data_IF_977086465946
#
_entry.id   IF_977086465946
#
_cell.length_a   1.000
_cell.length_b   1.000
_cell.length_c   1.000
_cell.angle_alpha   90.00
_cell.angle_beta   90.00
_cell.angle_gamma   90.00
#
_symmetry.space_group_name_H-M   'P 1'
#
loop_
_entity.id
_entity.type
_entity.pdbx_description
1 polymer ?
#
# COMPACT_ATOMS: atom_id res chain seq x y z
N UNK A 1 11.90 13.05 14.56
CA UNK A 1 12.19 13.55 12.96
C UNK A 1 12.38 12.43 11.97
N UNK A 2 13.11 11.56 11.88
CA UNK A 2 12.30 10.21 11.19
C UNK A 2 11.42 9.63 11.42
N UNK A 3 11.27 9.41 12.51
CA UNK A 3 9.87 8.32 12.99
C UNK A 3 10.72 6.91 13.24
N UNK A 4 11.81 7.03 13.65
CA UNK A 4 12.58 6.07 13.95
C UNK A 4 13.88 6.15 14.66
N UNK A 5 15.07 5.41 15.02
CA UNK A 5 15.87 5.55 15.74
C UNK A 5 17.55 5.81 14.89
N UNK A 6 17.82 7.02 14.25
CA UNK A 6 18.73 7.07 13.05
C UNK A 6 19.95 7.06 13.92
N UNK A 7 20.02 7.63 15.06
CA UNK A 7 21.36 7.77 15.59
C UNK A 7 21.71 6.24 16.31
N UNK A 8 20.97 5.00 16.60
CA UNK A 8 21.54 3.91 16.21
C UNK A 8 21.48 3.30 14.62
N UNK A 9 20.98 3.19 14.02
CA UNK A 9 21.28 3.36 12.60
C UNK A 9 22.81 3.62 11.85
N UNK A 10 23.09 5.08 12.49
CA UNK A 10 24.16 5.36 11.77
C UNK A 10 25.59 4.41 12.48
N UNK A 11 25.14 3.98 13.49
CA UNK A 11 26.66 3.56 14.51
C UNK A 11 26.30 1.68 13.79
N UNK A 12 25.50 1.03 12.91
CA UNK A 12 25.22 -0.26 12.66
C UNK A 12 26.18 -0.53 11.15
N UNK A 13 26.40 -1.69 11.19
CA UNK A 13 26.92 -1.99 9.57
C UNK A 13 25.63 -1.42 8.56
N UNK A 14 26.79 -1.19 7.37
CA UNK A 14 25.41 -1.02 6.26
C UNK A 14 24.61 -2.58 5.93
N UNK A 15 25.99 -3.70 5.79
CA UNK A 15 25.92 -5.12 5.84
C UNK A 15 25.41 -6.02 6.97
N UNK A 16 24.31 -5.65 7.76
CA UNK A 16 24.25 -6.28 8.73
C UNK A 16 23.38 -7.66 8.46
N UNK A 17 23.78 -8.72 9.52
CA UNK A 17 22.93 -9.81 9.07
C UNK A 17 21.63 -9.65 9.81
N UNK A 18 20.42 -10.19 8.79
CA UNK A 18 19.14 -10.04 9.76
C UNK A 18 18.78 -11.92 9.98
N UNK A 19 17.84 -11.84 10.84
CA UNK A 19 17.61 -13.69 10.69
C UNK A 19 16.53 -14.21 9.70
N UNK A 20 17.13 -15.01 8.77
CA UNK A 20 16.16 -16.02 8.13
C UNK A 20 14.72 -16.25 8.71
N UNK A 21 13.96 -14.84 8.49
CA UNK A 21 12.47 -15.49 8.94
C UNK A 21 11.52 -16.47 7.80
N UNK A 22 12.00 -16.91 6.99
CA UNK A 22 11.31 -17.74 5.85
C UNK A 22 11.05 -18.64 6.30
N UNK A 23 10.30 -19.60 5.96
CA UNK A 23 9.29 -20.88 6.29
C UNK A 23 10.42 -21.75 5.31
N UNK A 24 11.17 -22.83 6.48
CA UNK A 24 12.57 -23.56 6.35
C UNK A 24 12.04 -24.42 4.84
N UNK A 25 10.77 -24.57 4.55
CA UNK A 25 10.35 -25.26 2.76
C UNK A 25 10.97 -24.09 1.97
N UNK A 26 10.83 -22.57 1.73
CA UNK A 26 11.28 -21.67 0.83
C UNK A 26 12.75 -21.86 0.69
N UNK A 27 13.56 -22.16 1.84
CA UNK A 27 15.07 -21.93 1.54
C UNK A 27 15.35 -23.60 1.39
N UNK A 28 14.47 -24.26 1.17
CA UNK A 28 15.16 -25.38 0.12
C UNK A 28 14.64 -25.68 -1.30
N UNK A 29 13.84 -24.49 -1.50
CA UNK A 29 13.09 -24.38 -2.98
C UNK A 29 14.47 -24.01 -3.69
N UNK A 30 14.42 -24.54 -4.76
CA UNK A 30 15.43 -24.20 -6.06
C UNK A 30 14.17 -23.40 -7.83
N UNK A 31 14.91 -22.24 -7.39
CA UNK A 31 14.54 -21.75 -8.74
C UNK A 31 15.30 -21.76 -10.10
N UNK A 32 14.27 -21.55 -11.39
CA UNK A 32 15.01 -21.67 -12.50
C UNK A 32 16.43 -20.89 -12.83
N UNK A 33 17.52 -20.93 -13.45
CA UNK A 33 18.53 -20.25 -13.91
C UNK A 33 18.39 -19.06 -14.09
N UNK A 34 17.28 -19.29 -15.68
CA UNK A 34 16.68 -18.22 -16.80
C UNK A 34 15.32 -17.28 -16.11
N UNK A 35 16.07 -16.89 -15.10
CA UNK A 35 14.97 -15.67 -14.98
C UNK A 35 14.95 -14.39 -15.12
N UNK A 36 13.94 -13.79 -15.59
CA UNK A 36 14.01 -11.85 -15.88
C UNK A 36 15.05 -10.98 -15.36
N UNK A 37 15.66 -10.53 -15.55
CA UNK A 37 16.18 -9.24 -14.64
C UNK A 37 15.39 -8.08 -14.06
N UNK A 38 16.10 -7.54 -13.31
CA UNK A 38 15.20 -6.79 -12.14
C UNK A 38 15.96 -5.73 -11.96
N UNK A 39 15.05 -4.04 -12.16
CA UNK A 39 15.50 -2.71 -11.72
C UNK A 39 15.10 -2.84 -10.19
N UNK A 40 15.40 -2.10 -9.53
CA UNK A 40 15.22 -1.43 -7.78
C UNK A 40 14.98 0.23 -7.94
N UNK A 41 13.80 0.08 -7.92
CA UNK A 41 13.50 1.81 -7.43
C UNK A 41 13.10 1.72 -6.08
N UNK A 42 14.24 2.66 -5.23
CA UNK A 42 13.97 3.50 -3.65
C UNK A 42 13.84 4.68 -4.08
N UNK A 43 12.80 5.47 -3.88
CA UNK A 43 11.75 6.20 -3.26
C UNK A 43 12.46 7.03 -1.83
N UNK A 44 12.80 8.07 -1.62
CA UNK A 44 13.16 8.83 -0.91
C UNK A 44 12.81 10.59 -0.97
N UNK A 45 12.40 10.61 0.68
CA UNK A 45 12.19 12.56 1.02
C UNK A 45 12.52 12.18 2.39
N UNK A 46 13.84 13.61 2.46
CA UNK A 46 14.52 13.65 4.04
C UNK A 46 14.52 12.33 4.38
N UNK A 47 15.04 11.41 4.10
CA UNK A 47 15.80 9.81 4.57
C UNK A 47 16.57 9.87 5.10
N UNK A 48 17.12 9.08 6.44
CA UNK A 48 18.40 9.15 6.88
C UNK A 48 19.62 8.37 5.77
N UNK A 49 20.65 9.11 5.69
CA UNK A 49 21.94 8.40 4.97
C UNK A 49 22.09 7.24 5.63
N UNK A 50 22.38 6.39 6.13
CA UNK A 50 22.63 5.21 6.64
C UNK A 50 21.41 4.17 6.31
N UNK A 51 20.18 4.36 6.30
CA UNK A 51 19.05 4.13 5.90
C UNK A 51 19.32 3.39 4.63
N UNK A 52 19.24 4.87 3.79
CA UNK A 52 19.30 4.38 2.05
C UNK A 52 20.66 3.62 1.64
N UNK A 53 21.67 3.68 2.37
CA UNK A 53 23.13 3.05 2.46
C UNK A 53 22.94 1.29 2.54
N UNK A 54 21.83 1.17 4.03
CA UNK A 54 21.22 -0.21 4.24
C UNK A 54 20.93 -0.84 2.74
N UNK A 55 19.51 -0.38 2.75
CA UNK A 55 18.64 -0.58 1.74
C UNK A 55 19.17 -0.84 0.57
N UNK A 56 20.25 -0.12 -0.13
CA UNK A 56 21.14 -0.52 -1.33
C UNK A 56 22.25 -1.40 -0.99
N UNK A 57 22.68 -1.88 -0.30
CA UNK A 57 23.99 -2.69 0.10
C UNK A 57 23.15 -4.19 0.23
N UNK A 58 21.84 -4.26 1.25
CA UNK A 58 21.13 -5.45 1.00
C UNK A 58 20.79 -5.52 -0.33
N UNK A 59 20.66 -5.21 -1.36
CA UNK A 59 19.93 -5.42 -2.01
C UNK A 59 21.16 -5.47 -3.19
N UNK A 60 22.31 -4.90 -3.44
CA UNK A 60 23.50 -5.56 -4.24
C UNK A 60 24.20 -7.12 -3.48
N UNK A 61 24.16 -6.92 -1.97
CA UNK A 61 24.77 -8.53 -1.39
C UNK A 61 23.84 -9.67 -1.51
N UNK A 62 22.46 -9.60 -1.64
CA UNK A 62 21.54 -10.84 -1.44
C UNK A 62 20.53 -10.85 -2.69
N UNK A 63 21.02 -10.16 -3.72
CA UNK A 63 20.56 -9.88 -5.32
C UNK A 63 21.73 -10.93 -5.99
N UNK A 64 21.30 -11.69 -6.85
CA UNK A 64 22.45 -12.20 -7.77
C UNK A 64 22.62 -11.27 -8.68
N UNK A 65 24.32 -11.27 -9.27
CA UNK A 65 24.57 -9.58 -9.98
C UNK A 65 24.22 -9.99 -11.56
N UNK A 66 23.49 -11.61 -12.00
CA UNK A 66 22.89 -11.80 -13.35
C UNK A 66 21.39 -11.25 -13.19
N UNK A 67 20.87 -11.42 -11.91
CA UNK A 67 19.44 -10.76 -12.04
C UNK A 67 19.34 -8.91 -11.87
N UNK A 68 20.47 -8.14 -11.23
CA UNK A 68 20.21 -7.06 -10.73
C UNK A 68 20.76 -6.15 -11.86
N UNK A 69 19.89 -5.57 -12.14
CA UNK A 69 19.96 -4.90 -13.48
C UNK A 69 20.42 -3.13 -13.32
N UNK A 70 19.56 -2.64 -12.16
CA UNK A 70 19.93 -1.24 -12.07
C UNK A 70 19.33 -0.81 -10.48
N UNK A 71 19.60 -0.12 -9.61
CA UNK A 71 19.12 0.31 -8.42
C UNK A 71 19.08 1.98 -8.74
N UNK A 72 17.73 2.24 -9.16
CA UNK A 72 17.51 3.60 -9.07
C UNK A 72 16.52 4.46 -7.75
N UNK A 73 17.78 5.44 -7.40
CA UNK A 73 17.02 6.11 -6.20
C UNK A 73 16.44 7.78 -6.58
N UNK A 74 15.37 7.35 -6.48
CA UNK A 74 14.25 8.64 -6.76
C UNK A 74 14.33 9.87 -5.27
N UNK A 75 14.99 10.68 -5.75
CA UNK A 75 14.74 12.25 -4.51
C UNK A 75 13.64 13.05 -4.62
N UNK A 76 12.25 12.82 -3.85
CA UNK A 76 11.26 13.66 -4.12
C UNK A 76 11.10 15.03 -3.42
N UNK A 77 12.39 15.62 -3.80
CA UNK A 77 12.54 17.00 -3.50
C UNK A 77 12.75 17.04 -1.81
N UNK A 78 13.95 16.10 -1.44
CA UNK A 78 14.55 16.08 0.00
C UNK A 78 15.22 18.19 0.04
N UNK A 79 14.89 18.51 1.29
CA UNK A 79 15.02 19.43 1.87
C UNK A 79 16.54 20.12 1.74
N UNK A 80 16.72 21.28 1.76
CA UNK A 80 18.24 22.39 2.27
C UNK A 80 18.12 22.53 3.38
N UNK A 81 16.99 22.67 4.16
CA UNK A 81 16.94 23.40 5.37
C UNK A 81 17.68 22.47 6.44
N UNK A 82 17.73 21.33 6.41
CA UNK A 82 18.21 20.32 7.27
C UNK A 82 19.90 20.29 7.32
N UNK A 83 20.36 20.04 8.88
CA UNK A 83 21.97 19.63 8.56
C UNK A 83 21.98 18.53 8.36
N UNK A 84 21.15 17.73 7.14
CA UNK A 84 21.42 16.66 6.65
C UNK A 84 21.82 17.02 5.67
N UNK A 85 21.21 18.16 5.21
CA UNK A 85 21.37 18.27 3.43
C UNK A 85 22.43 17.76 2.85
N UNK A 86 23.80 18.24 3.36
CA UNK A 86 25.43 17.62 2.85
C UNK A 86 25.39 15.90 3.06
N UNK A 87 24.79 15.28 3.85
CA UNK A 87 24.07 13.84 4.08
C UNK A 87 23.50 13.28 2.56
N UNK A 88 22.84 14.17 2.30
CA UNK A 88 22.07 13.46 0.88
C UNK A 88 22.20 14.42 0.09
N UNK A 89 23.23 15.24 -0.50
CA UNK A 89 23.62 15.10 -1.68
C UNK A 89 25.46 15.11 -1.73
N UNK A 90 26.14 15.35 -1.36
CA UNK A 90 27.82 15.25 -1.33
C UNK A 90 27.93 13.77 -0.65
N UNK A 91 27.54 13.48 0.27
CA UNK A 91 27.67 12.39 0.90
C UNK A 91 26.68 10.91 0.17
N UNK A 92 26.23 11.05 -0.35
CA UNK A 92 24.82 10.43 -1.14
C UNK A 92 26.10 10.10 -2.55
N UNK A 93 26.19 11.39 -2.78
CA UNK A 93 26.83 11.46 -4.27
C UNK A 93 28.21 10.65 -4.08
N UNK A 94 28.96 11.15 -3.28
CA UNK A 94 30.31 9.92 -2.87
C UNK A 94 29.80 8.84 -2.79
N UNK A 95 28.94 8.35 -2.44
CA UNK A 95 28.60 7.33 -2.32
C UNK A 95 27.86 6.22 -3.63
N UNK A 96 26.92 7.16 -4.39
CA UNK A 96 27.33 6.94 -6.02
C UNK A 96 28.10 6.60 -6.56
N UNK A 97 29.13 7.09 -6.38
CA UNK A 97 30.26 7.29 -7.35
C UNK A 97 31.29 6.31 -6.97
N UNK A 98 31.75 5.98 -5.81
CA UNK A 98 32.21 4.29 -5.22
C UNK A 98 31.45 3.70 -5.61
N UNK A 99 30.43 3.18 -5.51
CA UNK A 99 29.61 1.97 -6.29
C UNK A 99 29.57 1.70 -8.05
N UNK A 100 29.63 3.19 -8.18
CA UNK A 100 29.72 3.37 -10.22
C UNK A 100 31.13 3.03 -10.06
N UNK A 101 32.12 2.96 -9.46
CA UNK A 101 33.91 2.93 -9.63
C UNK A 101 33.11 0.94 -9.48
N UNK A 102 32.92 0.50 -9.06
CA UNK A 102 32.97 -1.17 -8.67
C UNK A 102 32.05 -1.67 -9.94
N UNK A 103 30.66 -1.61 -9.88
CA UNK A 103 29.77 -1.90 -11.03
C UNK A 103 29.11 -0.44 -11.72
N UNK A 104 29.88 -0.27 -12.51
CA UNK A 104 29.27 0.99 -13.54
C UNK A 104 27.71 1.11 -13.98
N UNK A 105 27.16 1.94 -14.00
CA UNK A 105 25.96 1.72 -14.14
C UNK A 105 24.55 1.42 -13.44
N UNK A 106 25.03 0.84 -11.94
CA UNK A 106 24.20 0.14 -11.23
C UNK A 106 23.32 0.36 -10.57
N UNK A 107 23.91 2.12 -9.99
CA UNK A 107 23.22 2.89 -9.45
C UNK A 107 23.10 4.61 -9.96
N UNK A 108 21.87 4.85 -10.06
CA UNK A 108 21.33 5.65 -10.66
C UNK A 108 20.52 6.68 -9.94
N UNK A 109 20.46 8.14 -9.86
CA UNK A 109 19.45 9.14 -9.01
C UNK A 109 18.96 9.63 -10.07
N UNK A 110 17.96 9.93 -9.58
CA UNK A 110 16.65 10.37 -10.30
C UNK A 110 16.13 11.81 -9.23
N UNK A 111 16.42 13.59 -9.42
CA UNK A 111 15.89 14.26 -8.57
C UNK A 111 14.59 15.01 -9.04
N UNK A 112 13.55 15.13 -8.50
CA UNK A 112 12.97 16.43 -8.73
C UNK A 112 12.95 17.63 -8.49
N UNK A 113 12.48 18.29 -9.11
CA UNK A 113 12.99 20.18 -9.12
C UNK A 113 12.02 20.49 -7.52
N UNK A 114 10.86 19.72 -7.70
CA UNK A 114 9.67 20.41 -6.64
C UNK A 114 9.18 18.98 -5.78
N UNK A 115 8.95 18.79 -4.91
CA UNK A 115 7.93 18.06 -3.89
C UNK A 115 6.69 17.15 -5.03
N UNK A 116 6.87 15.89 -5.63
CA UNK A 116 5.53 15.91 -6.31
C UNK A 116 4.99 14.73 -6.03
N UNK A 117 5.08 13.87 -4.51
CA UNK A 117 4.51 13.01 -3.99
C UNK A 117 5.06 11.55 -4.48
N UNK A 118 4.62 10.61 -3.51
CA UNK A 118 4.49 9.24 -3.63
C UNK A 118 4.66 8.47 -5.73
N UNK A 119 3.71 8.65 -5.63
CA UNK A 119 3.13 8.43 -7.16
C UNK A 119 3.69 9.27 -8.15
N UNK A 120 3.85 10.41 -8.40
CA UNK A 120 5.15 10.61 -9.28
C UNK A 120 6.32 10.07 -9.16
N UNK A 121 7.08 9.96 -7.88
CA UNK A 121 7.99 9.50 -8.00
C UNK A 121 7.94 7.59 -7.89
N UNK A 122 7.58 7.01 -7.91
CA UNK A 122 6.93 5.94 -8.24
C UNK A 122 7.29 6.03 -9.88
N UNK A 123 6.65 6.51 -10.77
CA UNK A 123 6.42 6.59 -12.28
C UNK A 123 7.79 6.89 -12.75
N UNK A 124 8.38 8.20 -11.94
CA UNK A 124 9.88 8.87 -12.37
C UNK A 124 10.77 7.34 -12.47
N UNK A 125 10.60 7.03 -11.60
CA UNK A 125 12.09 5.45 -11.45
C UNK A 125 11.52 4.33 -12.21
N UNK A 126 9.93 3.94 -12.40
CA UNK A 126 10.29 2.83 -13.34
C UNK A 126 10.59 3.56 -14.47
N UNK A 127 10.17 4.88 -14.96
CA UNK A 127 10.84 5.31 -16.47
C UNK A 127 12.27 4.88 -16.36
N UNK A 128 12.53 5.19 -15.60
CA UNK A 128 14.55 5.00 -15.60
C UNK A 128 14.53 3.55 -16.02
N UNK A 129 14.07 2.36 -15.05
CA UNK A 129 14.30 1.31 -15.09
C UNK A 129 14.49 0.27 -16.15
N UNK A 130 15.01 -0.24 -16.63
CA UNK A 130 15.90 -1.30 -17.71
C UNK A 130 15.41 -2.41 -17.58
N UNK A 131 15.44 -2.89 -16.19
CA UNK A 131 15.38 -4.22 -15.83
C UNK A 131 14.04 -5.19 -16.84
N UNK A 132 13.70 -6.26 -16.84
CA UNK A 132 12.36 -7.34 -17.08
C UNK A 132 11.13 -6.48 -16.63
N UNK A 133 11.47 -6.89 -15.55
CA UNK A 133 10.98 -6.20 -13.84
C UNK A 133 11.06 -5.26 -13.10
N UNK A 134 10.70 -4.70 -12.61
CA UNK A 134 10.83 -3.29 -11.60
C UNK A 134 10.02 -3.81 -10.06
N UNK A 135 10.78 -3.53 -9.18
CA UNK A 135 10.22 -4.00 -7.65
C UNK A 135 10.45 -2.29 -7.47
N UNK A 136 9.31 -2.07 -7.14
CA UNK A 136 9.30 -0.61 -6.44
C UNK A 136 8.96 -0.25 -4.87
N UNK A 137 10.52 0.05 -3.72
CA UNK A 137 10.44 -0.40 -2.40
C UNK A 137 10.19 1.14 -2.09
N UNK A 138 10.22 1.31 -0.68
CA UNK A 138 10.72 2.08 0.32
C UNK A 138 11.81 2.11 0.09
N UNK A 139 12.91 3.22 0.80
CA UNK A 139 14.38 3.31 1.22
C UNK A 139 14.63 3.10 2.43
N UNK A 140 13.51 2.98 3.25
CA UNK A 140 14.20 2.14 4.58
C UNK A 140 13.45 0.28 4.90
N UNK A 141 14.14 -0.28 3.81
CA UNK A 141 14.28 -1.79 4.34
C UNK A 141 15.33 -2.33 4.08
N UNK A 142 15.64 -3.67 4.31
CA UNK A 142 16.55 -4.66 4.30
C UNK A 142 15.90 -5.89 3.41
N UNK A 143 16.90 -6.17 2.73
CA UNK A 143 15.74 -7.30 1.94
C UNK A 143 16.28 -8.89 2.61
N UNK A 144 15.62 -9.76 2.63
CA UNK A 144 16.14 -11.03 3.11
C UNK A 144 16.94 -11.60 1.58
N UNK A 145 17.33 -12.82 2.45
CA UNK A 145 18.42 -13.96 0.99
C UNK A 145 17.22 -14.42 0.32
N UNK A 146 17.56 -14.42 -0.68
CA UNK A 146 16.82 -14.99 -1.81
C UNK A 146 15.53 -14.03 -2.01
N UNK A 147 15.43 -12.70 -1.94
CA UNK A 147 14.36 -12.52 -1.75
C UNK A 147 13.74 -12.02 -3.34
N UNK A 148 14.78 -12.05 -4.26
CA UNK A 148 14.29 -11.61 -6.14
C UNK A 148 13.56 -12.92 -6.65
N UNK A 149 13.83 -13.63 -6.13
CA UNK A 149 13.89 -15.37 -7.17
C UNK A 149 12.75 -15.71 -6.88
N UNK A 150 11.87 -16.03 -6.06
CA UNK A 150 10.49 -16.46 -5.95
C UNK A 150 9.64 -15.19 -6.84
N UNK A 151 9.61 -14.02 -6.98
CA UNK A 151 9.17 -13.08 -7.56
C UNK A 151 9.42 -12.98 -9.04
N UNK A 152 10.48 -13.39 -9.33
CA UNK A 152 11.10 -13.38 -10.82
C UNK A 152 10.79 -14.61 -11.42
N UNK A 153 10.47 -15.82 -10.35
CA UNK A 153 10.11 -16.96 -11.16
C UNK A 153 8.23 -16.87 -11.02
N UNK A 154 7.77 -16.28 -10.49
CA UNK A 154 6.52 -16.23 -10.53
C UNK A 154 6.23 -14.74 -11.23
N UNK A 155 6.30 -13.83 -12.05
CA UNK A 155 6.00 -13.34 -13.25
C UNK A 155 6.50 -13.81 -13.97
N UNK A 156 7.58 -14.76 -14.34
CA UNK A 156 8.17 -15.18 -15.30
C UNK A 156 6.68 -16.58 -16.03
N UNK A 157 6.02 -17.06 -14.96
CA UNK A 157 5.14 -17.99 -14.98
C UNK A 157 3.92 -17.10 -15.46
N UNK A 158 3.86 -15.90 -15.45
CA UNK A 158 2.66 -14.88 -15.75
C UNK A 158 3.20 -13.08 -15.42
N UNK A 159 3.08 -12.83 -16.26
CA UNK A 159 3.50 -11.39 -16.95
C UNK A 159 2.52 -10.64 -16.27
N UNK A 160 1.17 -10.95 -15.92
CA UNK A 160 -0.05 -9.96 -15.76
C UNK A 160 -0.10 -10.14 -14.36
N UNK A 161 0.41 -10.26 -13.49
CA UNK A 161 1.09 -10.17 -11.70
C UNK A 161 1.41 -9.26 -11.31
N UNK A 162 1.00 -8.66 -10.38
CA UNK A 162 1.70 -7.46 -9.50
C UNK A 162 1.65 -8.59 -8.15
N UNK A 163 2.81 -8.61 -7.84
CA UNK A 163 2.96 -9.63 -6.60
C UNK A 163 3.85 -8.45 -5.42
N UNK A 164 3.19 -8.75 -4.40
CA UNK A 164 4.28 -7.99 -3.38
C UNK A 164 4.92 -9.41 -2.26
N UNK A 165 5.95 -8.95 -1.46
CA UNK A 165 6.97 -9.64 -0.55
C UNK A 165 6.22 -9.76 0.80
N UNK A 166 6.05 -10.55 1.93
CA UNK A 166 6.02 -10.58 3.12
C UNK A 166 6.66 -9.38 4.06
N UNK A 167 6.22 -8.59 4.34
CA UNK A 167 6.91 -7.69 5.24
C UNK A 167 7.27 -7.69 6.84
N UNK A 168 8.68 -8.31 6.94
CA UNK A 168 9.26 -8.48 8.38
C UNK A 168 9.22 -6.71 8.70
N UNK A 169 8.83 -6.90 10.68
CA UNK A 169 8.42 -5.18 10.76
C UNK A 169 10.14 -5.26 11.74
N UNK A 170 10.63 -4.11 11.03
CA UNK A 170 11.71 -3.78 11.98
C UNK A 170 11.54 -2.71 13.22
N UNK A 171 11.36 -2.79 14.33
CA UNK A 171 11.19 -1.81 15.03
C UNK A 171 11.66 -0.55 14.98
N UNK A 172 11.22 0.75 15.48
CA UNK A 172 11.55 1.96 14.76
C UNK A 172 12.65 2.45 16.23
N UNK A 173 12.76 1.77 17.71
CA UNK A 173 13.51 2.35 18.32
C UNK A 173 14.68 1.50 18.65
N UNK A 174 15.00 0.20 18.21
CA UNK A 174 16.24 -1.15 18.25
C UNK A 174 16.32 -1.28 17.06
N UNK A 175 15.32 -1.13 16.02
CA UNK A 175 16.24 -1.73 14.53
C UNK A 175 15.50 -3.64 14.75
N UNK A 176 15.58 -3.91 15.34
CA UNK A 176 15.29 -5.38 15.38
C UNK A 176 14.29 -5.67 14.53
N UNK A 177 14.68 -7.18 13.80
CA UNK A 177 13.70 -7.61 13.05
C UNK A 177 12.56 -8.58 14.13
N UNK A 178 11.40 -8.30 13.58
CA UNK A 178 10.58 -9.44 14.12
C UNK A 178 9.92 -9.95 12.88
N UNK A 179 9.38 -11.33 12.78
CA UNK A 179 8.86 -12.09 11.53
C UNK A 179 7.60 -11.70 11.24
N UNK A 180 6.77 -11.22 10.71
CA UNK A 180 5.54 -11.25 9.82
C UNK A 180 5.20 -12.67 9.47
N UNK A 181 3.95 -12.72 9.88
CA UNK A 181 2.99 -14.14 8.79
C UNK A 181 2.74 -13.54 7.60
N UNK A 182 2.56 -14.82 6.97
CA UNK A 182 2.25 -14.54 5.44
C UNK A 182 0.33 -13.58 5.50
N UNK A 183 0.24 -12.38 5.02
CA UNK A 183 -1.35 -12.45 5.06
C UNK A 183 -1.54 -11.86 3.92
N UNK A 184 -3.01 -11.41 3.59
CA UNK A 184 -3.25 -10.97 2.05
C UNK A 184 -3.62 -9.09 2.60
N UNK A 185 -3.41 -8.61 1.63
CA UNK A 185 -3.65 -7.18 1.05
C UNK A 185 -5.24 -6.70 1.28
N UNK A 186 -5.46 -6.29 2.19
CA UNK A 186 -6.91 -5.91 1.94
C UNK A 186 -7.09 -4.36 2.41
N UNK A 187 -8.16 -3.40 2.39
CA UNK A 187 -8.37 -2.12 2.63
C UNK A 187 -9.97 -2.31 3.22
N UNK A 188 -10.59 -1.42 3.64
CA UNK A 188 -11.93 -0.58 4.33
C UNK A 188 -12.58 0.25 3.08
N UNK A 189 -13.69 0.54 3.33
CA UNK A 189 -14.29 1.89 2.59
C UNK A 189 -13.83 3.16 2.42
N UNK A 190 -12.87 3.57 3.84
CA UNK A 190 -12.06 4.74 3.34
C UNK A 190 -10.68 4.64 2.86
N UNK A 191 -10.65 3.56 2.09
CA UNK A 191 -9.47 3.04 1.36
C UNK A 191 -8.39 2.99 2.20
N UNK A 192 -8.33 2.64 3.89
CA UNK A 192 -6.81 2.30 4.36
C UNK A 192 -6.62 0.69 3.75
N UNK A 193 -5.37 0.57 3.67
CA UNK A 193 -5.06 -0.48 4.01
C UNK A 193 -4.96 -1.58 4.87
N UNK A 194 -5.04 -2.68 5.10
CA UNK A 194 -5.23 -3.59 6.31
C UNK A 194 -4.47 -5.15 5.86
N UNK A 195 -3.80 -5.80 6.86
CA UNK A 195 -3.95 -7.44 6.87
C UNK A 195 -5.08 -8.03 7.18
N UNK A 196 -5.30 -8.83 6.26
CA UNK A 196 -6.39 -9.87 6.80
C UNK A 196 -5.58 -11.15 6.49
N UNK A 197 -6.57 -12.18 6.96
CA UNK A 197 -6.41 -13.64 6.57
C UNK A 197 -6.25 -14.10 5.19
N UNK A 198 -5.56 -14.63 4.34
CA UNK A 198 -6.10 -15.53 3.43
C UNK A 198 -7.24 -16.21 3.31
N UNK A 199 -7.77 -16.10 1.92
CA UNK A 199 -9.13 -17.17 1.60
C UNK A 199 -8.92 -18.88 2.20
N UNK A 200 -10.17 -19.40 2.63
CA UNK A 200 -9.77 -20.27 3.70
C UNK A 200 -9.39 -21.58 1.92
N UNK A 201 -9.34 -21.56 0.80
CA UNK A 201 -8.49 -22.29 0.07
C UNK A 201 -7.17 -22.36 0.00
N UNK A 202 -6.46 -21.38 0.46
CA UNK A 202 -4.75 -21.13 0.36
C UNK A 202 -4.66 -21.80 1.73
N UNK A 203 -5.33 -21.79 3.30
CA UNK A 203 -5.06 -23.12 4.14
C UNK A 203 -5.55 -24.14 3.91
N UNK A 204 -6.13 -24.63 3.10
CA UNK A 204 -6.37 -25.82 2.29
C UNK A 204 -5.55 -26.30 2.09
N UNK A 205 -4.47 -25.79 0.84
CA UNK A 205 -3.21 -26.07 0.58
C UNK A 205 -2.41 -26.53 0.87
N UNK A 206 -2.30 -26.61 3.17
CA UNK A 206 -1.28 -26.58 4.21
C UNK A 206 0.50 -26.52 3.55
N UNK A 207 0.82 -25.08 3.11
CA UNK A 207 1.76 -25.46 2.37
C UNK A 207 2.27 -23.87 2.45
N UNK A 208 2.48 -23.28 3.57
CA UNK A 208 2.72 -21.48 3.51
C UNK A 208 3.87 -20.82 2.98
N UNK A 209 4.24 -22.06 1.81
CA UNK A 209 5.28 -21.23 0.68
C UNK A 209 4.26 -21.02 -0.32
N UNK A 210 2.94 -21.07 -0.78
CA UNK A 210 2.25 -21.11 -1.99
C UNK A 210 1.85 -19.60 -1.88
N UNK A 211 2.12 -19.14 -3.15
CA UNK A 211 1.49 -17.77 -3.69
C UNK A 211 -0.20 -17.48 -3.19
N UNK A 212 -0.26 -16.15 -2.28
CA UNK A 212 -1.45 -16.26 -1.55
C UNK A 212 -2.35 -14.83 -2.23
N UNK A 213 -3.57 -15.36 -3.42
CA UNK A 213 -4.47 -14.09 -3.42
C UNK A 213 -4.62 -12.82 -2.77
N UNK A 214 -4.34 -11.33 -3.35
CA UNK A 214 -4.51 -10.58 -2.05
C UNK A 214 -5.66 -9.56 -3.01
N UNK A 215 -6.21 -8.84 -2.08
CA UNK A 215 -7.77 -8.04 -2.97
C UNK A 215 -6.94 -6.32 -3.41
N UNK A 216 -5.74 -5.86 -2.30
CA UNK A 216 -4.88 -5.19 -3.08
C UNK A 216 -3.24 -5.42 -2.40
N UNK A 217 -2.44 -4.09 -2.85
CA UNK A 217 -0.78 -3.92 -2.23
C UNK A 217 -0.90 -3.23 -0.97
N UNK A 218 -0.37 -3.35 -0.27
CA UNK A 218 -0.03 -2.69 0.88
C UNK A 218 0.96 -1.21 0.61
N UNK A 219 1.93 -0.83 -0.17
CA UNK A 219 3.01 -0.22 -1.00
C UNK A 219 3.86 -0.60 -1.86
N UNK A 220 4.46 -1.60 -1.12
CA UNK A 220 6.20 -2.33 -2.02
C UNK A 220 4.95 -3.43 -3.18
N UNK A 221 5.50 -3.51 -4.43
CA UNK A 221 5.01 -3.69 -5.84
C UNK A 221 6.64 -4.14 -6.35
N UNK A 222 6.16 -5.41 -7.28
CA UNK A 222 6.87 -6.09 -8.03
C UNK A 222 6.21 -6.32 -9.03
N UNK A 223 6.51 -6.41 -10.20
CA UNK A 223 5.72 -5.87 -11.65
C UNK A 223 6.19 -5.56 -12.80
N UNK A 224 6.31 -7.19 -13.66
CA UNK A 224 6.93 -7.22 -15.31
C UNK A 224 6.33 -4.86 -15.86
N UNK A 225 7.88 -4.55 -15.97
CA UNK A 225 7.83 -3.45 -16.65
C UNK A 225 6.75 -2.45 -17.61
N UNK A 226 7.18 -3.60 -18.61
CA UNK A 226 6.34 -3.21 -19.81
C UNK A 226 4.54 -3.46 -19.47
N UNK A 227 4.02 -4.51 -18.34
CA UNK A 227 2.59 -4.83 -18.22
C UNK A 227 2.49 -3.84 -16.99
N UNK A 228 2.90 -3.27 -16.64
CA UNK A 228 2.90 -2.18 -16.19
C UNK A 228 2.55 -1.14 -16.35
N UNK A 229 3.59 -0.34 -17.62
CA UNK A 229 2.58 0.45 -18.52
C UNK A 229 1.49 0.40 -19.13
N UNK A 230 1.11 -1.17 -19.71
CA UNK A 230 -0.11 -1.76 -20.74
C UNK A 230 -1.00 -1.58 -20.06
N UNK A 231 -1.13 -1.14 -18.40
CA UNK A 231 -2.27 -1.28 -17.31
C UNK A 231 -2.38 0.60 -17.19
N UNK A 232 -1.52 1.21 -17.96
CA UNK A 232 -1.52 2.64 -17.25
C UNK A 232 -1.22 3.14 -15.90
N UNK A 233 0.27 2.46 -16.10
CA UNK A 233 0.99 2.41 -14.51
C UNK A 233 -0.15 3.20 -12.70
N UNK A 234 0.26 4.01 -12.42
CA UNK A 234 -0.54 5.04 -11.61
C UNK A 234 -1.10 5.91 -11.55
N UNK A 235 -1.94 6.68 -11.28
CA UNK A 235 -2.47 7.83 -11.33
C UNK A 235 -1.94 8.98 -11.16
N UNK A 236 -1.18 9.66 -12.06
CA UNK A 236 -0.56 10.68 -11.89
C UNK A 236 -1.37 11.61 -11.26
N UNK A 237 -2.80 11.49 -11.63
CA UNK A 237 -3.40 12.84 -10.61
C UNK A 237 -3.30 12.75 -8.92
N UNK A 238 -3.06 11.81 -8.59
CA UNK A 238 -2.80 11.30 -6.91
C UNK A 238 -1.87 12.47 -6.56
N UNK A 239 -1.91 12.85 -5.20
CA UNK A 239 -1.23 13.96 -4.75
C UNK A 239 -0.81 13.36 -3.84
N UNK A 240 0.85 13.73 -3.22
CA UNK A 240 1.23 12.96 -1.95
C UNK A 240 1.47 11.62 -1.58
N UNK A 241 0.48 10.95 -1.45
CA UNK A 241 0.03 9.99 -0.64
C UNK A 241 -1.44 9.05 -0.31
N UNK A 242 -1.32 8.17 -0.41
CA UNK A 242 -2.96 7.80 0.31
C UNK A 242 -3.45 7.04 -1.62
N UNK A 243 -3.94 5.90 -0.86
CA UNK A 243 -4.65 5.44 -2.01
C UNK A 243 -4.52 4.81 -3.20
N UNK A 244 -3.51 4.77 -4.08
CA UNK A 244 -2.45 4.69 -5.05
C UNK A 244 -2.15 3.12 -5.02
N UNK A 245 -2.06 2.63 -3.94
CA UNK A 245 -2.19 1.07 -3.46
C UNK A 245 -3.18 0.32 -3.90
N UNK A 246 -4.34 0.48 -2.97
CA UNK A 246 -5.82 0.42 -3.04
C UNK A 246 -6.15 0.83 -4.77
N UNK A 247 -6.30 1.98 -5.49
CA UNK A 247 -6.33 1.78 -6.78
C UNK A 247 -5.79 0.91 -7.52
N UNK A 248 -4.38 0.85 -7.58
CA UNK A 248 -3.22 -0.26 -8.72
C UNK A 248 -4.26 -1.45 -8.11
N UNK A 249 -4.81 -2.40 -6.95
CA UNK A 249 -4.73 -2.86 -7.12
C UNK A 249 -6.50 -3.73 -7.35
N UNK A 250 -7.46 -2.93 -7.18
CA UNK A 250 -8.58 -2.64 -7.61
C UNK A 250 -8.62 -2.65 -9.65
N UNK A 251 -7.59 -2.23 -10.17
CA UNK A 251 -7.87 -1.68 -11.16
C UNK A 251 -7.05 -3.29 -11.64
N UNK A 252 -5.91 -3.60 -11.13
CA UNK A 252 -5.49 -5.09 -11.88
C UNK A 252 -5.87 -6.17 -11.84
N UNK A 253 -7.45 -6.79 -10.91
CA UNK A 253 -8.49 -7.39 -11.11
C UNK A 253 -9.13 -7.19 -11.59
N UNK A 254 -9.91 -5.48 -12.22
CA UNK A 254 -10.87 -5.50 -12.75
C UNK A 254 -10.24 -5.64 -14.05
N UNK A 255 -8.83 -5.44 -14.86
CA UNK A 255 -8.53 -5.23 -15.88
C UNK A 255 -7.68 -6.64 -16.56
N UNK A 256 -7.57 -7.81 -15.66
CA UNK A 256 -7.46 -8.95 -16.31
C UNK A 256 -5.94 -9.62 -16.15
N UNK A 257 -5.36 -8.72 -14.71
CA UNK A 257 -4.45 -9.29 -14.27
C UNK A 257 -4.75 -9.98 -13.09
N UNK A 258 -4.14 -10.04 -11.96
CA UNK A 258 -4.44 -10.63 -10.70
C UNK A 258 -3.08 -9.91 -9.70
N UNK A 259 -3.18 -10.07 -8.39
CA UNK A 259 -2.33 -9.61 -7.15
C UNK A 259 -1.76 -10.79 -6.46
N UNK A 260 -0.46 -11.12 -5.99
CA UNK A 260 -0.17 -12.29 -5.00
C UNK A 260 0.44 -11.94 -4.22
N UNK A 261 0.62 -12.16 -3.09
CA UNK A 261 1.75 -11.90 -1.56
C UNK A 261 2.22 -13.64 -1.84
N UNK A 262 4.13 -12.95 -2.58
CA UNK A 262 4.83 -14.39 -2.31
C UNK A 262 5.32 -14.76 -1.24
N UNK A 263 5.10 -15.63 -0.15
CA UNK A 263 5.40 -15.67 1.20
C UNK A 263 7.00 -16.51 1.04
N UNK A 264 7.82 -16.68 0.40
CA UNK A 264 8.89 -16.71 0.31
C UNK A 264 9.97 -15.60 0.07
N UNK A 265 9.77 -14.54 -0.43
CA UNK A 265 10.02 -13.36 -0.62
C UNK A 265 9.54 -12.48 0.70
N UNK A 266 10.87 -11.90 1.80
CA UNK A 266 10.87 -11.26 2.44
C UNK A 266 11.11 -10.17 2.53
N UNK A 267 10.81 -8.80 2.83
CA UNK A 267 11.62 -7.25 3.00
C UNK A 267 11.46 -7.28 4.76
N UNK A 268 12.39 -6.84 5.01
CA UNK A 268 12.54 -6.22 6.07
C UNK A 268 12.55 -4.86 5.83
N UNK A 269 11.23 -4.40 6.72
CA UNK A 269 10.82 -2.70 6.45
C UNK A 269 10.63 -2.23 7.70
N UNK A 270 11.23 -0.78 8.21
CA UNK A 270 10.91 -0.14 9.56
C UNK A 270 9.93 0.64 9.38
N UNK A 271 8.96 0.16 10.53
CA UNK A 271 7.76 1.12 10.96
C UNK A 271 7.93 2.14 11.82
N UNK A 272 7.33 3.49 11.33
CA UNK A 272 7.45 4.64 11.75
C UNK A 272 6.40 4.47 13.16
N UNK A 273 7.33 5.33 14.22
CA UNK A 273 6.19 6.00 15.12
C UNK A 273 5.35 7.06 15.07
N UNK A 274 5.85 7.97 13.64
CA UNK A 274 4.87 8.77 13.29
C UNK A 274 5.40 8.97 11.74
N UNK A 275 4.91 9.46 11.02
CA UNK A 275 5.15 10.02 9.53
C UNK A 275 5.88 11.44 9.40
N UNK A 276 6.98 11.32 9.42
CA UNK A 276 7.87 12.96 9.08
C UNK A 276 6.83 14.09 8.34
N UNK A 277 6.71 13.73 6.56
CA UNK A 277 6.39 14.51 5.44
C UNK A 277 5.18 14.95 5.39
N UNK A 278 4.00 14.93 6.13
CA UNK A 278 2.84 15.92 6.46
C UNK A 278 2.02 15.21 8.22
N UNK A 279 2.30 16.21 8.87
CA UNK A 279 0.79 15.85 9.78
C UNK A 279 -0.09 15.27 9.54
N UNK A 280 -1.09 15.94 8.66
CA UNK A 280 -2.77 15.78 8.23
C UNK A 280 -3.00 15.36 6.56
N UNK A 281 -2.38 14.13 6.78
CA UNK A 281 -2.93 12.98 5.62
C UNK A 281 -4.17 13.39 4.77
N UNK A 282 -5.51 13.45 5.77
CA UNK A 282 -6.81 13.37 6.11
C UNK A 282 -7.41 14.51 4.48
N UNK A 283 -7.42 15.34 4.27
CA UNK A 283 -7.60 16.10 3.21
C UNK A 283 -7.22 15.27 1.54
N UNK A 284 -5.75 15.30 1.82
CA UNK A 284 -5.39 14.49 0.24
C UNK A 284 -5.77 12.80 0.30
N UNK A 285 -5.74 12.27 0.99
CA UNK A 285 -6.22 10.73 1.71
C UNK A 285 -8.05 10.83 1.01
N UNK A 286 -8.44 11.70 1.44
CA UNK A 286 -9.76 11.32 0.97
C UNK A 286 -10.16 12.26 -0.60
N UNK A 287 -9.53 12.77 -0.68
CA UNK A 287 -9.10 13.43 -2.60
C UNK A 287 -8.89 12.24 -3.09
N UNK A 288 -8.01 11.86 -2.58
CA UNK A 288 -7.80 10.52 -3.72
C UNK A 288 -8.50 9.26 -3.61
N UNK A 289 -9.32 9.09 -2.54
CA UNK A 289 -10.14 7.98 -2.31
C UNK A 289 -11.19 8.21 -3.43
N UNK A 290 -11.47 9.94 -3.09
CA UNK A 290 -12.73 9.84 -4.12
C UNK A 290 -12.59 9.87 -5.70
N UNK A 291 -11.61 9.72 -6.00
CA UNK A 291 -10.79 9.60 -7.54
C UNK A 291 -10.76 8.09 -7.77
N UNK A 292 -10.20 6.89 -6.54
CA UNK A 292 -10.27 6.02 -6.83
C UNK A 292 -12.01 5.54 -7.31
N UNK A 293 -13.05 5.99 -6.12
CA UNK A 293 -14.36 5.99 -5.91
C UNK A 293 -14.77 6.14 -7.28
N UNK A 294 -14.22 7.45 -7.97
CA UNK A 294 -15.05 8.10 -9.89
C UNK A 294 -14.90 7.08 -10.16
N UNK A 295 -13.75 6.60 -10.10
CA UNK A 295 -13.36 5.45 -11.65
C UNK A 295 -13.50 4.09 -11.58
N UNK A 296 -13.43 3.60 -10.72
CA UNK A 296 -13.62 2.15 -10.22
C UNK A 296 -14.37 1.27 -9.43
N UNK A 297 -15.23 2.25 -8.62
CA UNK A 297 -16.37 1.63 -7.63
C UNK A 297 -17.80 1.79 -8.21
N UNK A 298 -18.20 2.13 -9.40
CA UNK A 298 -19.39 2.48 -10.03
C UNK A 298 -20.69 2.70 -9.33
N UNK A 299 -21.45 2.06 -8.93
CA UNK A 299 -22.34 2.69 -7.91
C UNK A 299 -21.84 2.51 -6.31
N UNK A 300 -21.01 1.68 -6.05
CA UNK A 300 -20.52 1.97 -4.56
C UNK A 300 -19.38 3.07 -3.73
N UNK A 301 -19.38 4.10 -5.22
CA UNK A 301 -18.81 4.68 -4.48
C UNK A 301 -19.38 5.93 -3.21
N UNK A 302 -20.31 5.20 -3.05
CA UNK A 302 -21.30 6.14 -2.06
C UNK A 302 -20.31 5.45 -0.71
N UNK A 303 -19.83 4.12 -0.42
CA UNK A 303 -19.60 3.71 0.46
C UNK A 303 -18.53 4.66 0.85
N UNK A 304 -17.43 4.96 0.00
CA UNK A 304 -16.60 6.06 0.22
C UNK A 304 -17.05 7.36 0.96
N UNK A 305 -17.82 7.99 0.08
CA UNK A 305 -18.30 9.54 0.83
C UNK A 305 -19.13 8.77 2.35
N UNK A 306 -19.55 7.90 2.49
CA UNK A 306 -20.13 7.82 3.63
C UNK A 306 -18.83 7.58 4.69
N UNK A 307 -17.86 6.66 4.32
CA UNK A 307 -16.87 6.27 5.31
C UNK A 307 -15.73 7.70 5.76
N UNK A 308 -15.60 8.63 4.55
CA UNK A 308 -15.02 9.96 5.09
C UNK A 308 -16.27 11.29 5.60
N UNK A 309 -17.21 10.52 6.02
CA UNK A 309 -18.38 11.46 6.41
C UNK A 309 -18.79 12.76 5.48
N UNK A 310 -18.39 12.26 4.31
CA UNK A 310 -19.19 13.27 3.22
C UNK A 310 -21.12 13.26 2.49
N UNK A 311 -21.45 14.36 2.79
CA UNK A 311 -22.84 14.34 1.77
C UNK A 311 -22.47 13.28 0.36
N UNK A 312 -23.32 12.55 -0.11
CA UNK A 312 -23.56 11.51 -0.87
C UNK A 312 -23.55 12.21 -2.61
N UNK A 313 -23.94 13.59 -2.33
CA UNK A 313 -24.12 14.54 -3.26
C UNK A 313 -23.42 16.07 -3.23
N UNK A 314 -22.55 16.20 -4.18
CA UNK A 314 -22.78 17.62 -3.64
C UNK A 314 -21.42 17.67 -2.79
N UNK A 315 -20.41 17.20 -1.97
CA UNK A 315 -19.65 17.48 -0.84
C UNK A 315 -18.86 18.70 -1.47
N UNK A 316 -18.62 19.09 -2.25
CA UNK A 316 -17.50 20.13 -2.82
C UNK A 316 -16.23 19.82 -2.60
N UNK A 317 -15.43 18.59 -3.32
CA UNK A 317 -14.30 18.34 -2.66
C UNK A 317 -13.91 18.08 -4.38
N UNK A 318 -12.77 18.83 -4.82
CA UNK A 318 -12.39 18.93 -5.95
C UNK A 318 -10.70 17.73 -6.36
N UNK A 319 -11.80 16.35 -7.00
CA UNK A 319 -10.94 15.52 -7.20
C UNK A 319 -10.24 15.49 -8.31
N UNK A 320 -10.16 16.73 -9.28
CA UNK A 320 -9.26 16.76 -10.87
C UNK A 320 -9.91 15.93 -11.66
N UNK A 321 -9.26 16.10 -12.64
CA UNK A 321 -9.94 15.36 -14.14
C UNK A 321 -9.78 13.89 -13.82
N UNK A 322 -10.47 13.32 -14.25
CA UNK A 322 -10.32 11.46 -14.33
C UNK A 322 -10.26 11.06 -15.62
N UNK A 323 -10.70 11.89 -16.84
CA UNK A 323 -11.13 11.30 -17.72
C UNK A 323 -10.49 10.49 -18.61
N UNK A 324 -8.87 10.70 -18.51
CA UNK A 324 -8.13 9.23 -18.87
C UNK A 324 -8.14 8.06 -18.41
N UNK A 325 -8.58 7.97 -16.64
CA UNK A 325 -7.99 6.84 -16.28
C UNK A 325 -9.51 6.54 -16.57
N UNK A 326 -11.29 6.90 -16.68
CA UNK A 326 -12.36 6.70 -17.25
C UNK A 326 -12.09 5.91 -18.48
N UNK A 327 -11.27 6.67 -19.62
CA UNK A 327 -10.66 6.45 -20.84
C UNK A 327 -10.02 4.97 -21.24
N UNK A 328 -8.81 4.63 -19.87
CA UNK A 328 -8.11 3.47 -19.71
C UNK A 328 -9.10 2.27 -19.29
N UNK A 329 -9.48 2.61 -18.40
CA UNK A 329 -10.60 1.42 -18.07
C UNK A 329 -11.93 1.26 -19.13
N UNK A 330 -12.37 2.06 -20.18
CA UNK A 330 -13.10 1.27 -21.29
C UNK A 330 -12.37 0.40 -22.50
N UNK A 331 -10.72 1.05 -22.37
CA UNK A 331 -10.11 0.73 -23.95
C UNK A 331 -9.29 -1.16 -23.07
N UNK A 332 -9.35 -1.06 -21.27
CA UNK A 332 -8.87 -2.22 -21.39
C UNK A 332 -9.90 -3.19 -21.03
N UNK A 333 -11.22 -2.64 -21.55
CA UNK A 333 -12.77 -3.93 -21.44
C UNK A 333 -12.74 -4.22 -19.51
N UNK A 334 -12.63 -3.41 -19.06
CA UNK A 334 -12.38 -3.74 -17.31
C UNK A 334 -13.79 -4.26 -16.86
N UNK A 335 -13.50 -5.55 -16.04
CA UNK A 335 -15.18 -5.72 -15.11
C UNK A 335 -15.34 -4.54 -14.30
N UNK A 336 -16.72 -4.69 -14.21
CA UNK A 336 -17.52 -3.95 -13.15
C UNK A 336 -17.23 -4.02 -11.85
N UNK A 337 -17.13 -3.20 -11.18
CA UNK A 337 -16.80 -2.57 -9.16
C UNK A 337 -17.60 -4.30 -8.89
N UNK A 338 -18.86 -4.44 -8.73
CA UNK A 338 -19.32 -6.11 -8.68
C UNK A 338 -18.68 -7.29 -8.65
N UNK A 339 -18.04 -7.16 -9.83
CA UNK A 339 -18.01 -8.27 -10.00
C UNK A 339 -16.16 -8.39 -9.09
N UNK A 340 -15.54 -7.28 -8.58
CA UNK A 340 -14.50 -7.38 -8.01
C UNK A 340 -14.96 -7.92 -5.85
N UNK A 341 -15.97 -7.48 -6.07
CA UNK A 341 -16.64 -7.75 -4.37
C UNK A 341 -17.20 -9.46 -4.74
N UNK A 342 -17.48 -9.73 -5.53
CA UNK A 342 -18.21 -11.39 -5.81
C UNK A 342 -17.13 -12.25 -5.99
N UNK A 343 -15.58 -11.79 -6.63
CA UNK A 343 -14.67 -12.83 -6.90
C UNK A 343 -13.78 -12.78 -6.06
N UNK A 344 -12.86 -11.12 -5.67
CA UNK A 344 -11.93 -11.06 -5.96
C UNK A 344 -11.88 -10.29 -3.85
N UNK A 345 -12.87 -9.82 -3.12
CA UNK A 345 -12.49 -9.44 -2.28
C UNK A 345 -14.18 -9.08 -1.67
N UNK A 346 -14.95 -10.67 -0.89
CA UNK A 346 -16.28 -10.77 -0.76
C UNK A 346 -16.10 -10.29 1.06
N UNK A 347 -15.42 -10.16 1.56
CA UNK A 347 -15.67 -9.33 2.94
C UNK A 347 -15.43 -7.81 2.99
N UNK A 348 -15.33 -7.50 1.99
CA UNK A 348 -15.76 -5.85 1.63
C UNK A 348 -16.96 -5.48 1.75
N UNK A 349 -17.82 -5.26 2.87
CA UNK A 349 -18.94 -5.12 2.76
C UNK A 349 -19.76 -4.11 2.76
N UNK A 350 -20.63 -3.84 1.49
CA UNK A 350 -20.82 -2.57 0.86
C UNK A 350 -22.10 -2.37 2.45
N UNK A 351 -22.03 -1.01 2.47
CA UNK A 351 -22.80 0.09 3.46
C UNK A 351 -24.75 0.53 2.64
N UNK A 352 -25.31 -0.36 2.66
CA UNK A 352 -26.31 -0.83 1.87
C UNK A 352 -27.77 -0.39 2.84
N UNK A 353 -28.24 0.37 2.52
CA UNK A 353 -30.01 0.16 3.24
C UNK A 353 -29.90 1.67 4.55
N UNK A 354 -29.31 2.19 4.53
CA UNK A 354 -28.98 3.18 5.33
C UNK A 354 -30.41 3.61 5.95
N UNK A 355 -30.67 4.50 6.95
CA UNK A 355 -31.74 5.72 7.29
C UNK A 355 -31.07 6.43 7.03
N UNK A 356 -29.96 6.94 8.05
CA UNK A 356 -28.86 8.01 7.98
C UNK A 356 -27.50 7.25 8.61
N UNK A 357 -26.87 8.85 8.20
CA UNK A 357 -25.30 8.22 8.38
C UNK A 357 -24.88 10.13 9.22
N UNK A 358 -23.98 9.92 9.99
CA UNK A 358 -23.34 11.69 9.88
C UNK A 358 -22.69 11.71 11.44
N UNK A 359 -22.45 12.68 12.08
CA UNK A 359 -22.27 13.14 13.12
C UNK A 359 -23.40 12.98 14.48
N UNK A 360 -23.26 12.84 15.53
CA UNK A 360 -24.52 12.53 16.74
C UNK A 360 -23.87 13.61 17.37
N UNK A 361 -24.76 14.51 17.58
CA UNK A 361 -24.61 15.73 18.47
C UNK A 361 -25.07 16.11 19.64
N UNK A 362 -24.67 15.73 20.89
CA UNK A 362 -25.65 16.07 21.65
C UNK A 362 -26.55 17.39 21.71
N UNK A 363 -27.82 17.55 22.35
CA UNK A 363 -29.07 18.45 21.92
C UNK A 363 -28.90 19.41 23.42
N UNK A 364 -28.35 19.09 24.45
CA UNK A 364 -27.60 19.97 25.21
C UNK A 364 -26.63 20.84 25.55
N UNK A 365 -25.56 20.11 24.40
CA UNK A 365 -24.27 20.75 24.02
C UNK A 365 -23.57 20.59 22.87
N UNK A 366 -24.16 21.32 21.58
CA UNK A 366 -23.99 21.55 20.38
C UNK A 366 -23.02 21.93 19.95
N UNK A 367 -21.36 21.75 20.89
CA UNK A 367 -20.10 21.96 20.72
C UNK A 367 -19.72 20.72 20.46
N UNK A 368 -20.51 19.84 21.04
CA UNK A 368 -20.32 18.01 21.46
C UNK A 368 -20.44 17.06 20.46
N UNK A 369 -19.69 16.29 19.92
CA UNK A 369 -20.02 15.19 18.96
C UNK A 369 -19.69 14.01 19.62
N UNK A 370 -20.47 12.87 19.72
CA UNK A 370 -19.52 11.63 19.99
C UNK A 370 -19.04 10.78 19.39
N UNK A 371 -18.04 10.89 19.91
CA UNK A 371 -16.49 10.52 19.28
C UNK A 371 -16.27 8.46 20.15
N UNK A 372 -15.09 7.90 19.04
CA UNK A 372 -14.58 6.80 19.53
C UNK A 372 -13.71 7.19 20.28
N UNK A 373 -12.84 8.27 20.91
CA UNK A 373 -11.62 8.51 21.15
C UNK A 373 -10.57 8.06 20.88
N UNK A 374 -9.39 8.04 20.69
CA UNK A 374 -8.41 7.31 20.55
C UNK A 374 -7.91 5.89 20.40
N UNK A 375 -8.39 5.37 18.68
CA UNK A 375 -8.11 4.13 18.84
C UNK A 375 -6.49 3.40 18.79
N UNK A 376 -6.48 2.62 19.87
CA UNK A 376 -5.11 2.09 20.27
C UNK A 376 -4.78 1.75 18.20
N UNK A 377 -3.51 2.21 17.81
CA UNK A 377 -2.95 1.84 16.61
C UNK A 377 -3.41 2.48 15.23
N UNK A 378 -3.78 3.31 15.58
CA UNK A 378 -4.13 4.73 14.36
C UNK A 378 -3.53 5.69 15.10
N UNK A 379 -2.20 5.61 14.76
CA UNK A 379 -1.30 7.45 15.23
C UNK A 379 -1.53 8.42 14.44
N UNK A 380 -2.50 8.44 13.55
CA UNK A 380 -3.05 9.51 13.25
C UNK A 380 -4.88 9.66 12.24
N UNK A 381 -5.25 10.51 12.99
CA UNK A 381 -6.62 10.45 12.49
C UNK A 381 -7.44 10.85 13.46
N UNK A 382 -8.01 11.54 14.20
CA UNK A 382 -9.57 11.69 14.58
C UNK A 382 -10.81 10.79 13.34
N UNK A 383 -11.06 9.80 13.58
CA UNK A 383 -12.03 9.17 12.76
C UNK A 383 -13.25 9.86 13.64
N UNK A 384 -13.91 10.28 12.90
CA UNK A 384 -15.79 11.05 13.36
C UNK A 384 -16.23 10.12 13.69
N UNK A 385 -16.96 9.37 14.50
CA UNK A 385 -17.72 8.24 14.96
C UNK A 385 -18.86 8.32 13.36
N UNK A 386 -18.75 7.68 12.12
CA UNK A 386 -20.37 7.46 12.02
C UNK A 386 -21.30 7.14 12.48
N UNK A 387 -22.22 7.25 12.60
CA UNK A 387 -23.20 5.92 13.53
C UNK A 387 -24.12 6.17 12.08
N UNK A 388 -24.05 4.92 11.99
CA UNK A 388 -24.66 3.90 10.83
C UNK A 388 -26.49 3.45 11.14
N UNK A 389 -27.13 4.11 11.02
CA UNK A 389 -28.46 3.63 11.27
C UNK A 389 -28.92 2.60 10.08
N UNK A 390 -29.30 1.56 10.47
CA UNK A 390 -30.15 0.35 9.72
C UNK A 390 -31.57 0.17 9.48
N UNK A 391 -32.28 0.12 8.95
CA UNK A 391 -33.73 -0.57 8.80
C UNK A 391 -33.86 -2.41 9.28
N UNK A 392 -33.75 -2.41 10.45
CA UNK A 392 -34.07 -4.08 10.74
C UNK A 392 -35.93 -4.08 10.57
N UNK A 393 -36.13 -4.90 9.63
CA UNK A 393 -37.55 -5.58 9.51
C UNK A 393 -37.52 -6.96 9.65
N UNK A 394 -37.65 -7.08 11.16
CA UNK A 394 -38.83 -8.28 11.87
C UNK A 394 -39.97 -8.68 11.51
N UNK A 395 -39.93 -9.38 10.09
CA UNK A 395 -41.00 -10.39 9.99
C UNK A 395 -41.24 -11.59 11.28
N UNK A 396 -42.20 -11.69 12.07
CA UNK A 396 -42.51 -13.01 12.29
C UNK A 396 -43.68 -12.86 12.32
N UNK A 397 -44.70 -14.55 12.40
CA UNK A 397 -45.87 -14.44 11.33
C UNK A 397 -46.83 -14.66 13.27
N UNK A 398 -48.09 -13.81 13.18
CA UNK A 398 -49.21 -13.88 12.97
C UNK A 398 -49.44 -14.87 14.50
N UNK A 399 -50.30 -13.60 15.79
CA UNK A 399 -50.98 -14.19 16.87
C UNK A 399 -52.07 -13.50 17.51
N UNK A 400 -53.04 -13.69 17.87
CA UNK A 400 -53.95 -12.30 17.86
C UNK A 400 -53.98 -11.90 19.56
N UNK A 401 -53.54 -10.46 20.05
CA UNK A 401 -54.92 -9.77 20.47
C UNK A 401 -53.98 -8.38 21.34
N UNK A 402 -55.52 -7.52 20.77
CA UNK A 402 -55.52 -6.02 21.27
C UNK A 402 -54.25 -5.39 21.71
N UNK A 403 -54.14 -4.09 21.65
CA UNK A 403 -54.13 -2.93 21.61
C UNK A 403 -52.34 -2.35 22.27
N UNK A 404 -52.60 -1.74 21.56
CA UNK A 404 -51.29 -0.33 21.65
C UNK A 404 -50.20 -0.46 21.90
N UNK A 405 -48.64 -0.56 21.36
CA UNK A 405 -47.43 0.23 21.64
C UNK A 405 -46.90 0.25 20.01
N UNK A 406 -46.70 1.18 19.83
CA UNK A 406 -46.45 1.41 18.12
C UNK A 406 -44.57 1.22 18.20
N UNK A 407 -43.89 -0.36 17.54
CA UNK A 407 -42.63 -0.54 17.28
C UNK A 407 -41.75 0.10 17.71
N UNK A 408 -40.83 0.06 18.44
CA UNK A 408 -39.31 0.17 18.90
C UNK A 408 -38.78 -0.72 17.88
N UNK A 409 -38.24 0.00 16.91
CA UNK A 409 -36.91 -0.46 15.61
C UNK A 409 -35.69 -0.25 16.82
N UNK A 410 -35.33 -1.71 16.81
CA UNK A 410 -33.65 -1.80 17.05
C UNK A 410 -32.36 -0.90 16.27
N UNK A 411 -32.61 0.44 17.04
CA UNK A 411 -31.14 0.60 16.27
C UNK A 411 -29.71 -0.02 16.66
N UNK A 412 -29.15 -0.86 15.57
CA UNK A 412 -27.82 -0.99 15.55
C UNK A 412 -26.97 0.31 15.12
N UNK A 413 -26.40 1.00 16.15
CA UNK A 413 -25.44 1.81 16.41
C UNK A 413 -24.05 0.93 15.90
N UNK A 414 -23.69 0.77 14.68
CA UNK A 414 -22.21 0.71 14.19
C UNK A 414 -21.11 1.53 14.19
N UNK A 415 -20.40 2.02 14.99
CA UNK A 415 -19.04 2.57 14.84
C UNK A 415 -17.91 2.43 13.64
N UNK A 416 -18.13 2.38 12.64
CA UNK A 416 -17.06 1.87 11.72
C UNK A 416 -16.00 3.05 11.58
#
# INVERSE_FOLDING_TARGET
MYGYNAFLSDRLPLNREIPDTRDPKCANHQYPHDLPTISVVLIYLDEALSIIKRAVRSIIDKTPQRLLKDIILVDDHSSNVSAFAEDLKEKLDAYISFIDEERPGLLKRVRHLEQLGLTQARLSGWREAEGDVVAILDAHIEVHVEWAEPLLARIKEDRTLVLTPVFDKVHFDDLTVTRYWPSTNAFDWALWCMYESFRPEWYALKDETQPGKSPSIMGILVVDRLFFGEIGALDGGMKIYGGENVELGIRVWLCGGSVEVIPCSKIAHIERAHKPYLPDLSITMKRNALRVAEVWMDEYKHNVNIAWNLPLKDHGIDIGDVSERKKLRKSLNCKPFQWYLDNVYPMLDPLGDLLGYGALVNDLKMDLCIDQGPVPGTHLFYMDVIILVHRTVIIEPAGRSTLEASSLTSTTVIAV
#
